data_IF_160884889029
#
_entry.id   IF_160884889029
#
_cell.length_a   1.000
_cell.length_b   1.000
_cell.length_c   1.000
_cell.angle_alpha   90.00
_cell.angle_beta   90.00
_cell.angle_gamma   90.00
#
_symmetry.space_group_name_H-M   'P 1'
#
loop_
_entity.id
_entity.type
_entity.pdbx_description
1 polymer ?
#
# COMPACT_ATOMS: atom_id res chain seq x y z
N UNK A 1 4.59 -7.82 -7.25
CA UNK A 1 4.66 -6.70 -7.82
C UNK A 1 5.68 -6.14 -7.89
N UNK A 2 6.37 -5.65 -9.08
CA UNK A 2 7.64 -4.92 -9.01
C UNK A 2 7.08 -3.30 -9.12
N UNK A 3 7.54 -2.61 -8.42
CA UNK A 3 7.31 -0.96 -8.35
C UNK A 3 8.88 -0.52 -8.36
N UNK A 4 9.10 0.64 -9.04
CA UNK A 4 10.29 1.21 -9.27
C UNK A 4 10.25 2.84 -9.36
N UNK A 5 11.29 3.22 -9.25
CA UNK A 5 11.78 4.52 -9.47
C UNK A 5 11.34 5.57 -10.65
N UNK A 6 10.14 6.22 -10.84
CA UNK A 6 9.92 6.75 -11.70
C UNK A 6 10.94 7.64 -12.23
N UNK A 7 10.92 8.10 -13.65
CA UNK A 7 12.42 7.66 -14.61
C UNK A 7 13.41 6.90 -15.40
N UNK A 8 13.52 6.04 -14.31
CA UNK A 8 14.04 4.66 -15.16
C UNK A 8 13.41 4.13 -16.42
N UNK A 9 14.41 3.84 -17.13
CA UNK A 9 13.85 3.30 -18.16
C UNK A 9 12.61 2.33 -17.83
N UNK A 10 11.97 2.06 -18.52
CA UNK A 10 10.33 1.04 -17.97
C UNK A 10 10.86 -0.73 -17.70
N UNK A 11 10.87 -1.08 -16.93
CA UNK A 11 11.11 -2.31 -16.43
C UNK A 11 9.96 -2.91 -16.96
N UNK A 12 10.03 -3.34 -17.44
CA UNK A 12 8.51 -4.32 -18.16
C UNK A 12 8.97 -6.03 -18.25
N UNK A 13 9.92 -6.53 -18.21
CA UNK A 13 10.45 -8.15 -18.73
C UNK A 13 11.37 -8.19 -17.16
N UNK A 14 11.52 -9.44 -16.76
CA UNK A 14 12.58 -9.88 -16.07
C UNK A 14 14.01 -8.78 -16.40
N UNK A 15 14.23 -9.71 -17.42
CA UNK A 15 15.15 -9.02 -17.98
C UNK A 15 16.22 -7.67 -17.68
N UNK A 16 15.07 -6.84 -17.44
CA UNK A 16 15.65 -5.54 -16.95
C UNK A 16 15.55 -5.00 -15.71
N UNK A 17 15.87 -6.38 -15.10
CA UNK A 17 16.02 -6.25 -13.37
C UNK A 17 17.54 -6.53 -13.31
N UNK A 18 18.33 -6.62 -14.38
CA UNK A 18 20.03 -7.04 -14.17
C UNK A 18 20.48 -5.83 -13.94
N UNK A 19 21.49 -5.75 -12.63
CA UNK A 19 22.33 -4.20 -12.04
C UNK A 19 21.31 -3.08 -11.19
N UNK A 20 20.13 -3.26 -10.97
CA UNK A 20 19.34 -2.83 -10.55
C UNK A 20 19.40 -2.86 -8.89
N UNK A 21 18.94 -2.07 -8.11
CA UNK A 21 19.30 -2.14 -6.60
C UNK A 21 17.31 -2.46 -5.83
N UNK A 22 17.46 -3.77 -5.84
CA UNK A 22 15.83 -4.08 -5.60
C UNK A 22 15.76 -4.77 -4.13
N UNK A 23 14.66 -3.88 -3.36
CA UNK A 23 14.00 -4.32 -2.00
C UNK A 23 12.96 -5.26 -1.26
N UNK A 24 12.91 -6.17 -0.80
CA UNK A 24 11.79 -6.62 -0.77
C UNK A 24 11.61 -6.70 1.31
N UNK A 25 10.40 -6.56 1.92
CA UNK A 25 10.29 -6.76 3.07
C UNK A 25 10.34 -8.64 3.54
N UNK A 26 11.45 -8.52 4.30
CA UNK A 26 11.88 -10.36 4.92
C UNK A 26 10.62 -10.54 5.51
N UNK A 27 10.30 -11.96 5.25
CA UNK A 27 9.47 -12.77 5.60
C UNK A 27 7.68 -12.67 5.23
N UNK A 28 7.53 -11.50 4.07
CA UNK A 28 6.72 -10.87 3.23
C UNK A 28 6.23 -11.95 2.43
N UNK A 29 7.35 -13.30 1.88
CA UNK A 29 6.54 -14.08 1.00
C UNK A 29 6.85 -13.34 -0.67
N UNK A 30 7.15 -12.01 -0.80
CA UNK A 30 7.87 -11.65 -1.80
C UNK A 30 9.52 -12.03 -2.12
N UNK A 31 10.11 -12.60 -1.06
CA UNK A 31 11.09 -12.79 -1.03
C UNK A 31 11.16 -14.62 -1.59
N UNK A 32 10.57 -15.67 -1.31
CA UNK A 32 10.33 -16.27 -2.02
C UNK A 32 10.41 -16.21 -3.41
N UNK A 33 9.31 -15.36 -4.06
CA UNK A 33 8.84 -15.07 -5.43
C UNK A 33 9.86 -14.94 -6.25
N UNK A 34 10.56 -13.76 -5.37
CA UNK A 34 12.35 -13.13 -5.95
C UNK A 34 13.38 -14.54 -5.76
N UNK A 35 13.10 -15.08 -4.98
CA UNK A 35 14.21 -16.43 -5.47
C UNK A 35 13.96 -17.36 -6.16
N UNK A 36 12.36 -17.72 -6.87
CA UNK A 36 12.39 -18.55 -7.70
C UNK A 36 12.58 -17.54 -9.07
N UNK A 37 12.29 -16.31 -9.04
CA UNK A 37 12.85 -15.52 -10.30
C UNK A 37 14.72 -15.50 -10.48
N UNK A 38 15.33 -15.29 -9.28
CA UNK A 38 16.10 -15.40 -9.46
C UNK A 38 17.29 -16.68 -10.13
N UNK A 39 16.61 -17.85 -9.79
CA UNK A 39 16.80 -18.87 -10.41
C UNK A 39 16.85 -19.02 -12.20
N UNK A 40 15.69 -18.73 -12.25
CA UNK A 40 15.66 -18.11 -14.11
C UNK A 40 16.80 -17.23 -14.34
N UNK A 41 17.07 -15.73 -13.67
CA UNK A 41 17.56 -14.86 -13.89
C UNK A 41 18.86 -14.22 -13.09
N UNK A 42 19.90 -15.72 -12.80
CA UNK A 42 21.07 -15.81 -11.92
C UNK A 42 21.47 -14.04 -11.50
N UNK A 43 21.79 -12.93 -12.76
CA UNK A 43 22.31 -11.63 -11.97
C UNK A 43 21.16 -10.88 -11.69
N UNK A 44 20.04 -11.15 -11.24
CA UNK A 44 19.69 -10.54 -9.88
C UNK A 44 19.88 -10.57 -9.10
N UNK A 45 20.17 -9.51 -8.46
CA UNK A 45 20.53 -8.97 -7.24
C UNK A 45 19.30 -8.09 -6.52
N UNK A 46 19.20 -8.65 -5.03
CA UNK A 46 17.98 -8.16 -4.63
C UNK A 46 18.28 -8.17 -3.37
N UNK A 47 17.92 -7.18 -2.10
CA UNK A 47 18.45 -7.62 -0.89
C UNK A 47 16.76 -7.63 0.47
N UNK A 48 16.86 -8.52 0.90
CA UNK A 48 15.73 -8.34 2.66
C UNK A 48 16.73 -7.59 3.53
N UNK A 49 14.90 -5.98 3.25
CA UNK A 49 14.94 -4.90 4.90
C UNK A 49 14.47 -5.99 5.92
N UNK A 50 15.08 -6.20 6.51
CA UNK A 50 14.40 -6.01 7.79
C UNK A 50 14.02 -5.18 8.63
N UNK A 51 12.43 -5.28 9.10
CA UNK A 51 11.80 -4.54 9.88
C UNK A 51 11.55 -3.41 9.40
N UNK A 52 11.00 -2.92 7.89
CA UNK A 52 10.47 -1.76 7.63
C UNK A 52 9.34 -2.16 6.34
N UNK A 53 8.47 -1.02 6.99
CA UNK A 53 7.37 -1.26 6.54
C UNK A 53 6.81 -0.70 4.74
N UNK A 54 5.77 -1.36 4.04
CA UNK A 54 5.56 -1.02 2.66
C UNK A 54 5.96 0.72 2.52
N UNK A 55 5.40 1.69 3.35
CA UNK A 55 5.59 2.73 3.06
C UNK A 55 7.07 3.32 3.00
N UNK A 56 7.57 3.22 4.16
CA UNK A 56 9.54 3.02 3.95
C UNK A 56 9.95 2.37 2.76
N UNK A 57 9.94 1.15 2.82
CA UNK A 57 10.63 1.17 1.32
C UNK A 57 10.20 1.65 -0.11
N UNK A 58 8.84 1.90 0.42
CA UNK A 58 8.38 2.57 -1.37
C UNK A 58 9.17 4.42 -1.23
N UNK A 59 9.39 4.52 0.02
CA UNK A 59 10.27 5.83 0.65
C UNK A 59 11.19 5.56 -0.29
N UNK A 60 12.19 4.92 -0.07
CA UNK A 60 13.64 4.44 -0.88
C UNK A 60 13.73 4.61 -2.16
N UNK A 61 12.81 3.95 -2.32
CA UNK A 61 12.83 3.62 -3.99
C UNK A 61 12.76 5.42 -4.45
N UNK A 62 11.37 6.01 -4.36
CA UNK A 62 11.36 7.42 -4.54
C UNK A 62 12.19 8.03 -4.26
N UNK A 63 13.12 8.32 -2.95
CA UNK A 63 14.49 9.12 -2.85
C UNK A 63 15.82 8.41 -3.35
N UNK A 64 15.67 7.28 -4.33
CA UNK A 64 17.05 6.62 -5.12
C UNK A 64 17.75 5.97 -4.16
N UNK A 65 17.20 5.85 -3.22
CA UNK A 65 18.31 5.03 -2.23
C UNK A 65 17.73 3.04 -2.62
N UNK A 66 16.67 3.15 -3.54
CA UNK A 66 16.64 1.50 -4.02
C UNK A 66 16.22 2.00 -5.38
N UNK A 67 16.37 1.36 -6.34
CA UNK A 67 15.60 1.65 -8.23
C UNK A 67 14.69 0.88 -8.35
N UNK A 68 14.35 -0.18 -8.01
CA UNK A 68 13.03 -0.98 -7.37
C UNK A 68 12.98 -1.84 -5.74
N UNK A 69 11.22 -1.95 -6.24
CA UNK A 69 11.26 -2.90 -4.54
C UNK A 69 9.82 -3.63 -5.02
N UNK A 70 9.64 -5.32 -4.69
CA UNK A 70 8.61 -6.24 -4.78
C UNK A 70 7.78 -5.83 -3.31
N UNK A 71 6.48 -5.65 -3.60
CA UNK A 71 5.62 -5.40 -2.71
C UNK A 71 4.34 -6.35 -3.33
N UNK A 72 3.43 -6.89 -2.46
CA UNK A 72 1.96 -7.34 -3.20
C UNK A 72 1.14 -5.80 -3.41
N UNK A 73 0.47 -6.26 -4.61
CA UNK A 73 0.03 -5.21 -5.28
C UNK A 73 -0.95 -4.38 -4.30
N UNK A 74 -1.95 -5.19 -3.91
CA UNK A 74 -2.90 -4.47 -2.74
C UNK A 74 -2.20 -3.35 -1.73
N UNK A 75 -0.82 -3.51 -1.50
CA UNK A 75 0.06 -2.99 -0.27
C UNK A 75 0.46 -1.45 -1.33
N UNK A 76 0.92 -2.01 -2.87
CA UNK A 76 1.18 -0.84 -3.25
C UNK A 76 -0.03 0.56 -3.66
N UNK A 77 -1.04 -0.16 -4.26
CA UNK A 77 -2.49 0.42 -4.51
C UNK A 77 -2.88 1.30 -3.19
N UNK A 78 -2.55 1.42 -2.00
CA UNK A 78 -3.00 1.94 -0.76
C UNK A 78 -2.24 3.01 -0.73
N UNK A 79 -1.21 2.77 -0.44
CA UNK A 79 -0.07 4.28 -0.84
C UNK A 79 0.92 4.86 -1.70
N UNK A 80 0.13 4.37 -2.89
CA UNK A 80 0.55 4.97 -4.23
C UNK A 80 0.63 6.36 -4.27
N UNK A 81 -0.64 6.83 -3.53
CA UNK A 81 -1.59 8.18 -3.57
C UNK A 81 0.13 9.12 -2.84
N UNK A 82 1.08 8.46 -1.81
CA UNK A 82 2.44 9.13 -1.13
C UNK A 82 3.41 8.96 -1.57
N UNK A 83 3.53 7.91 -2.95
CA UNK A 83 4.73 8.01 -3.37
C UNK A 83 5.10 8.08 -5.14
N UNK A 84 4.38 9.61 -5.53
CA UNK A 84 4.04 10.10 -6.54
C UNK A 84 5.09 9.44 -7.75
N UNK A 85 6.47 9.54 -7.25
CA UNK A 85 7.67 9.17 -7.90
C UNK A 85 8.06 7.59 -8.01
N UNK A 86 7.32 6.84 -7.74
CA UNK A 86 6.71 5.41 -8.02
C UNK A 86 6.11 4.65 -8.50
N UNK A 87 6.46 3.99 -9.86
CA UNK A 87 5.67 3.43 -10.73
C UNK A 87 5.46 1.93 -10.75
N UNK A 88 4.46 1.54 -11.05
CA UNK A 88 3.95 0.23 -11.38
C UNK A 88 5.12 -0.71 -12.27
N UNK A 89 6.00 -2.05 -12.25
CA UNK A 89 6.36 -2.41 -13.20
C UNK A 89 5.16 -3.83 -13.32
N UNK A 90 6.08 -4.75 -13.76
CA UNK A 90 5.41 -5.85 -14.31
C UNK A 90 4.95 -6.93 -12.64
N UNK A 91 4.23 -8.10 -12.70
CA UNK A 91 3.91 -8.57 -11.35
C UNK A 91 4.71 -9.75 -11.61
N UNK A 92 5.34 -9.98 -10.53
CA UNK A 92 6.64 -11.21 -10.07
C UNK A 92 5.73 -12.38 -9.14
N UNK A 93 6.00 -13.88 -10.07
CA UNK A 93 5.23 -14.74 -9.26
C UNK A 93 3.37 -15.18 -9.30
N UNK A 94 3.18 -15.72 -8.77
CA UNK A 94 1.44 -16.39 -9.22
C UNK A 94 0.82 -15.42 -8.35
N UNK A 95 -0.57 -14.89 -8.60
CA UNK A 95 -1.51 -14.59 -8.07
C UNK A 95 -1.57 -15.43 -6.28
N UNK A 96 -1.83 -15.12 -5.57
CA UNK A 96 -1.61 -15.47 -4.21
C UNK A 96 -2.86 -15.56 -3.00
N UNK A 97 -4.02 -16.51 -2.79
CA UNK A 97 -4.93 -15.88 -2.28
C UNK A 97 -4.39 -16.23 -0.73
N UNK A 98 -4.83 -14.96 0.19
CA UNK A 98 -5.03 -14.97 1.34
C UNK A 98 -5.60 -15.97 2.14
N UNK A 99 -4.89 -16.49 3.29
CA UNK A 99 -5.43 -17.52 3.53
C UNK A 99 -5.34 -17.42 5.42
N UNK A 100 -5.77 -17.84 6.14
CA UNK A 100 -6.07 -17.99 7.54
C UNK A 100 -5.22 -19.28 8.21
N UNK A 101 -3.94 -18.87 9.39
CA UNK A 101 -3.01 -19.70 9.20
C UNK A 101 -3.62 -20.67 10.90
N UNK A 102 -3.27 -21.65 10.96
CA UNK A 102 -3.73 -22.02 12.07
C UNK A 102 -2.49 -23.46 12.91
N UNK A 103 -1.89 -23.58 13.81
CA UNK A 103 -1.09 -24.40 14.63
C UNK A 103 -1.31 -25.40 14.12
N UNK A 104 -0.31 -26.28 13.30
CA UNK A 104 -0.36 -27.51 12.78
C UNK A 104 -0.77 -28.69 14.46
N UNK A 105 -0.51 -28.54 15.67
CA UNK A 105 -1.04 -29.18 17.05
C UNK A 105 -2.49 -28.64 17.15
N UNK A 106 -3.44 -29.43 17.32
CA UNK A 106 -4.60 -28.96 18.23
C UNK A 106 -5.90 -29.54 17.39
N UNK A 107 -5.94 -30.29 16.42
CA UNK A 107 -6.75 -30.56 15.70
C UNK A 107 -7.29 -29.75 14.89
N UNK A 108 -8.28 -30.53 13.75
CA UNK A 108 -8.55 -29.76 12.46
C UNK A 108 -10.01 -28.69 13.04
N UNK A 109 -10.64 -28.93 14.11
CA UNK A 109 -11.72 -28.51 14.41
C UNK A 109 -11.96 -27.00 14.41
N UNK A 110 -11.00 -26.21 14.60
CA UNK A 110 -11.07 -25.09 14.47
C UNK A 110 -11.04 -24.53 13.14
N UNK A 111 -9.67 -25.34 12.63
CA UNK A 111 -10.05 -25.30 10.72
C UNK A 111 -10.77 -25.04 10.27
N UNK A 112 -11.95 -26.27 10.45
CA UNK A 112 -13.08 -26.81 9.40
C UNK A 112 -13.94 -25.11 9.82
N UNK A 113 -14.14 -25.07 11.02
CA UNK A 113 -15.35 -23.83 11.54
C UNK A 113 -14.92 -22.80 10.87
N UNK A 114 -13.63 -22.20 11.15
CA UNK A 114 -13.41 -21.32 10.20
C UNK A 114 -13.59 -20.96 8.61
N UNK A 115 -13.46 -22.26 8.39
CA UNK A 115 -13.77 -22.48 6.47
C UNK A 115 -15.29 -22.21 6.33
N UNK A 116 -15.85 -23.22 7.54
CA UNK A 116 -17.27 -23.10 7.10
C UNK A 116 -17.91 -21.15 6.72
N UNK A 117 -16.91 -20.83 8.46
CA UNK A 117 -17.43 -19.40 8.52
C UNK A 117 -16.95 -18.10 7.25
N UNK A 118 -15.76 -18.51 6.52
CA UNK A 118 -15.54 -17.87 5.68
C UNK A 118 -16.02 -18.05 4.49
N UNK A 119 -16.69 -19.66 3.91
CA UNK A 119 -17.67 -19.58 3.39
C UNK A 119 -19.08 -19.08 3.03
N UNK A 120 -19.36 -18.83 4.15
CA UNK A 120 -21.13 -18.33 4.90
C UNK A 120 -21.20 -17.06 3.87
N UNK A 121 -19.43 -16.56 4.46
CA UNK A 121 -19.50 -15.06 3.87
C UNK A 121 -18.95 -14.43 2.48
N UNK A 122 -18.72 -15.53 1.78
CA UNK A 122 -18.28 -15.44 0.81
C UNK A 122 -19.79 -15.73 -0.01
N UNK A 123 -20.58 -16.80 0.43
CA UNK A 123 -22.38 -17.19 -0.36
C UNK A 123 -22.86 -16.07 0.05
N UNK A 124 -22.66 -14.99 1.35
CA UNK A 124 -23.49 -13.67 1.26
C UNK A 124 -23.30 -12.61 0.82
N UNK A 125 -21.92 -12.42 -0.30
CA UNK A 125 -21.73 -11.31 -0.44
C UNK A 125 -20.72 -10.56 0.51
N UNK A 126 -20.38 -10.64 1.62
CA UNK A 126 -19.93 -10.38 2.76
C UNK A 126 -18.76 -9.77 2.51
N UNK A 127 -17.66 -10.68 1.81
CA UNK A 127 -16.46 -11.24 1.74
C UNK A 127 -16.31 -9.79 0.83
N UNK A 128 -16.83 -9.81 -0.82
CA UNK A 128 -16.73 -8.95 -1.72
C UNK A 128 -16.88 -7.41 -0.87
N UNK A 129 -18.04 -7.42 -0.11
CA UNK A 129 -18.25 -5.79 0.14
C UNK A 129 -16.71 -5.28 1.06
N UNK A 130 -16.78 -6.53 1.57
CA UNK A 130 -15.11 -5.76 2.83
C UNK A 130 -13.82 -5.73 2.16
N UNK A 131 -14.05 -6.47 0.82
CA UNK A 131 -12.72 -6.60 -0.46
C UNK A 131 -12.96 -5.08 -0.77
N UNK A 132 -14.26 -4.91 -1.28
CA UNK A 132 -14.85 -3.60 -1.99
C UNK A 132 -14.59 -2.11 -1.35
N UNK A 133 -14.75 -2.20 0.14
CA UNK A 133 -14.83 -1.29 1.23
C UNK A 133 -13.01 -0.79 1.32
N UNK A 134 -12.21 -2.03 1.29
CA UNK A 134 -10.88 -1.67 1.70
C UNK A 134 -10.05 -1.76 0.83
N UNK A 135 -10.37 -2.41 -0.36
CA UNK A 135 -9.08 -2.34 -1.77
C UNK A 135 -10.06 -2.12 -3.28
N UNK A 136 -11.57 -1.56 -3.25
CA UNK A 136 -12.17 -1.42 -4.51
C UNK A 136 -11.89 0.20 -5.06
N UNK A 137 -11.51 0.91 -4.74
CA UNK A 137 -11.78 2.15 -5.22
C UNK A 137 -10.76 1.85 -6.52
N UNK A 138 -11.32 2.55 -7.53
CA UNK A 138 -11.32 3.22 -8.46
C UNK A 138 -9.65 3.96 -8.43
N UNK A 139 -8.58 3.75 -8.30
CA UNK A 139 -7.23 4.27 -7.53
C UNK A 139 -6.98 5.21 -9.14
N UNK A 140 -7.46 5.31 -10.01
CA UNK A 140 -6.66 5.69 -11.50
C UNK A 140 -7.39 7.53 -11.38
N UNK A 141 -8.43 8.00 -10.70
CA UNK A 141 -9.24 8.90 -10.81
C UNK A 141 -8.83 9.74 -9.57
N UNK A 142 -9.01 8.79 -8.63
CA UNK A 142 -8.31 9.16 -7.20
C UNK A 142 -6.76 9.74 -7.05
N UNK A 143 -5.76 8.80 -7.74
CA UNK A 143 -4.51 9.46 -7.98
C UNK A 143 -4.44 10.43 -8.56
N UNK A 144 -4.97 11.03 -9.35
CA UNK A 144 -4.79 11.89 -10.41
C UNK A 144 -5.42 13.20 -8.95
N UNK A 145 -6.56 12.52 -8.60
CA UNK A 145 -6.77 14.05 -7.74
C UNK A 145 -6.29 14.39 -6.56
N UNK A 146 -5.71 13.22 -5.86
CA UNK A 146 -4.88 13.11 -4.90
C UNK A 146 -3.43 13.74 -4.80
N UNK A 147 -3.05 13.78 -6.35
CA UNK A 147 -1.82 14.10 -6.78
C UNK A 147 -2.04 15.62 -6.38
N UNK A 148 -2.79 16.27 -7.39
CA UNK A 148 -3.27 17.64 -6.93
C UNK A 148 -3.43 17.91 -5.78
N UNK A 149 -3.94 16.96 -4.55
CA UNK A 149 -4.18 17.76 -3.66
C UNK A 149 -3.24 17.93 -2.31
N UNK A 150 -2.54 16.76 -2.94
CA UNK A 150 -0.68 16.61 -2.05
C UNK A 150 0.03 17.36 -2.51
N UNK A 151 -0.21 18.25 -3.45
CA UNK A 151 0.78 19.14 -4.08
C UNK A 151 -0.13 20.78 -3.58
N UNK A 152 -1.46 20.67 -3.44
CA UNK A 152 -1.98 21.85 -2.55
C UNK A 152 -2.07 22.15 -1.73
N UNK A 153 -1.90 20.64 -1.08
CA UNK A 153 -1.47 20.22 0.90
C UNK A 153 0.18 20.95 0.47
N UNK A 154 1.31 20.58 0.21
CA UNK A 154 2.33 21.38 0.25
C UNK A 154 2.89 22.68 -0.16
N UNK A 155 1.94 23.07 -0.99
CA UNK A 155 2.00 24.91 -1.50
C UNK A 155 1.26 25.62 -0.31
N UNK A 156 0.44 25.21 0.03
CA UNK A 156 -0.65 25.63 0.65
C UNK A 156 -1.00 25.31 2.40
N UNK A 157 -0.58 24.27 2.98
CA UNK A 157 -0.46 23.97 4.06
C UNK A 157 0.12 25.11 5.12
N UNK A 158 1.53 25.14 4.44
CA UNK A 158 2.30 25.87 5.45
C UNK A 158 1.65 27.56 5.57
N UNK A 159 0.66 28.27 4.91
CA UNK A 159 -0.12 29.45 5.05
C UNK A 159 -0.97 29.19 6.37
N UNK A 160 -1.61 28.19 5.93
CA UNK A 160 -2.69 27.64 7.76
C UNK A 160 -2.21 27.11 8.16
N UNK A 161 -0.81 26.79 8.70
CA UNK A 161 0.00 25.61 9.75
C UNK A 161 -0.71 26.12 10.80
N UNK A 162 -0.62 28.04 11.36
CA UNK A 162 -0.71 28.62 12.54
C UNK A 162 -2.38 28.37 13.13
N UNK A 163 -3.06 28.48 11.77
CA UNK A 163 -4.80 28.13 11.83
C UNK A 163 -4.80 26.51 12.45
N UNK A 164 -4.29 26.07 12.19
CA UNK A 164 -4.25 24.37 12.48
C UNK A 164 -3.88 23.90 13.58
N UNK A 165 -2.67 25.02 13.81
CA UNK A 165 -2.17 24.99 15.51
C UNK A 165 -2.92 24.84 17.01
N UNK A 166 -3.75 26.10 16.30
CA UNK A 166 -4.41 27.30 17.49
C UNK A 166 -6.03 26.18 17.98
N UNK A 167 -5.89 25.25 16.88
CA UNK A 167 -6.67 24.30 17.17
C UNK A 167 -6.68 23.58 18.40
N UNK A 168 -7.92 23.18 19.17
CA UNK A 168 -7.76 22.13 20.51
C UNK A 168 -7.75 21.08 20.38
N UNK A 169 -6.27 19.82 20.35
CA UNK A 169 -6.42 18.60 20.39
C UNK A 169 -7.20 18.15 20.60
N UNK A 170 -8.06 17.54 19.73
CA UNK A 170 -9.21 16.33 20.01
C UNK A 170 -8.34 14.86 19.41
N UNK A 171 -8.34 14.24 20.14
CA UNK A 171 -8.01 12.98 19.82
C UNK A 171 -8.46 11.94 18.72
N UNK A 172 -8.14 12.17 17.79
CA UNK A 172 -8.83 11.54 16.28
C UNK A 172 -7.40 11.12 15.10
N UNK A 173 -7.68 9.50 15.31
CA UNK A 173 -6.52 8.70 14.70
C UNK A 173 -6.87 9.12 13.47
N UNK A 174 -5.64 9.46 12.61
CA UNK A 174 -5.64 9.89 10.89
C UNK A 174 -6.57 9.33 10.27
N UNK A 175 -6.64 8.26 10.53
CA UNK A 175 -7.45 7.06 9.59
C UNK A 175 -9.32 7.12 9.73
N UNK A 176 -9.45 7.84 10.81
CA UNK A 176 -10.79 8.04 11.37
C UNK A 176 -11.01 9.77 11.05
N UNK A 177 -10.56 10.39 10.74
CA UNK A 177 -10.52 11.72 10.18
C UNK A 177 -10.79 11.97 9.13
N UNK A 178 -10.24 11.31 8.08
CA UNK A 178 -10.23 10.97 6.66
C UNK A 178 -11.70 10.73 6.32
N UNK A 179 -12.23 9.48 6.90
CA UNK A 179 -13.26 8.86 6.48
C UNK A 179 -14.64 9.60 7.24
N UNK A 180 -14.21 10.39 7.66
CA UNK A 180 -15.40 11.66 8.27
C UNK A 180 -15.62 12.78 7.29
N UNK A 181 -14.45 13.13 6.71
CA UNK A 181 -14.59 14.10 5.64
C UNK A 181 -14.62 13.82 4.27
N UNK A 182 -14.46 12.57 3.75
CA UNK A 182 -14.89 12.08 2.76
C UNK A 182 -16.26 11.47 2.12
N UNK A 183 -16.79 11.46 3.72
CA UNK A 183 -17.94 11.48 3.66
C UNK A 183 -19.34 12.65 3.74
N UNK A 184 -18.50 13.43 3.65
CA UNK A 184 -19.01 14.86 3.87
C UNK A 184 -19.04 15.99 2.62
N UNK A 185 -17.96 15.74 1.72
CA UNK A 185 -17.76 15.86 0.25
C UNK A 185 -18.76 15.62 -0.81
N UNK A 186 -19.38 14.76 -0.25
CA UNK A 186 -20.50 14.34 -1.35
C UNK A 186 -21.46 15.60 -1.27
N UNK A 187 -21.95 15.79 0.24
CA UNK A 187 -22.75 17.34 0.20
C UNK A 187 -22.40 18.90 -0.50
N UNK A 188 -21.37 18.84 -1.24
CA UNK A 188 -21.12 20.04 -1.42
C UNK A 188 -20.78 21.31 -0.69
N UNK A 189 -20.17 21.13 0.48
CA UNK A 189 -19.37 22.03 0.76
C UNK A 189 -17.67 21.87 0.10
N UNK A 190 -17.43 22.96 -0.01
CA UNK A 190 -15.89 22.88 -0.74
C UNK A 190 -14.75 23.19 0.28
N UNK A 191 -14.98 23.42 1.53
CA UNK A 191 -13.82 23.72 3.15
C UNK A 191 -13.76 22.29 4.05
N UNK A 192 -12.57 21.85 3.93
CA UNK A 192 -12.01 21.05 5.02
C UNK A 192 -11.76 21.55 6.06
N UNK A 193 -12.56 20.73 6.97
CA UNK A 193 -12.77 21.48 8.54
C UNK A 193 -11.46 21.05 9.02
N UNK A 194 -10.61 21.47 10.24
CA UNK A 194 -9.53 21.43 11.11
C UNK A 194 -9.30 20.14 11.33
N UNK A 195 -7.40 19.70 10.90
CA UNK A 195 -7.46 18.13 11.55
C UNK A 195 -7.40 18.10 12.67
N UNK A 196 -7.67 17.29 13.62
CA UNK A 196 -7.16 16.85 15.09
C UNK A 196 -5.92 16.73 15.61
N UNK A 197 -5.29 17.51 16.51
CA UNK A 197 -4.14 17.44 16.89
C UNK A 197 -3.54 16.21 17.44
N UNK A 198 -2.52 16.16 17.52
CA UNK A 198 -1.74 14.98 17.21
C UNK A 198 -1.25 14.76 19.35
N UNK A 199 -1.72 13.62 20.09
CA UNK A 199 -0.63 13.41 21.31
C UNK A 199 0.43 13.00 20.61
N UNK A 200 1.73 13.62 21.26
CA UNK A 200 2.98 12.94 21.00
C UNK A 200 2.74 11.56 22.16
#
# INVERSE_FOLDING_TARGET
MLVYRRGLPPVNEPEGLAGLEIGTIRGSGADQALRELQAEYPELGWRESPDVEVPELLSRVESGNLDAAVVYDHQFRINRIFFPGVERGFTIGQPLSMAWAFPAHGGLRLQQEANRFLQQLQQEGVLDELVDRHFGHDDYLEYVGARVFIAHLHERLPDYTALFREAPATPVSIGDYWRHWATRSRTGTPRPPPPPAFAA
#
